data_IF_422469726457
#
_entry.id   IF_422469726457
#
_cell.length_a   1.000
_cell.length_b   1.000
_cell.length_c   1.000
_cell.angle_alpha   90.00
_cell.angle_beta   90.00
_cell.angle_gamma   90.00
#
_symmetry.space_group_name_H-M   'P 1'
#
loop_
_entity.id
_entity.type
_entity.pdbx_description
1 polymer ?
#
# COMPACT_ATOMS: atom_id res chain seq x y z
N UNK A 1 35.19 27.50 -13.05
CA UNK A 1 35.32 26.57 -11.24
C UNK A 1 34.46 25.13 -11.90
N UNK A 2 33.30 25.10 -12.51
CA UNK A 2 32.95 23.63 -12.98
C UNK A 2 33.71 22.27 -14.18
N UNK A 3 34.08 23.54 -15.28
CA UNK A 3 35.13 23.33 -16.37
C UNK A 3 36.44 22.73 -15.85
N UNK A 4 36.88 23.29 -14.31
CA UNK A 4 38.29 22.77 -14.15
C UNK A 4 37.84 21.27 -13.01
N UNK A 5 37.06 21.57 -12.45
CA UNK A 5 36.69 19.92 -11.98
C UNK A 5 36.32 18.93 -12.48
N UNK A 6 35.77 19.21 -13.85
CA UNK A 6 35.27 18.13 -14.97
C UNK A 6 37.10 17.78 -15.64
N UNK A 7 37.59 18.74 -15.88
CA UNK A 7 38.68 18.40 -16.29
C UNK A 7 40.01 17.62 -14.92
N UNK A 8 39.65 17.71 -13.69
CA UNK A 8 40.71 17.19 -12.69
C UNK A 8 39.74 16.04 -12.73
N UNK A 9 38.63 15.57 -12.81
CA UNK A 9 37.54 14.28 -12.84
C UNK A 9 38.12 13.45 -13.98
N UNK A 10 38.38 13.96 -15.03
CA UNK A 10 38.84 12.99 -16.28
C UNK A 10 40.13 12.66 -16.43
N UNK A 11 41.42 13.51 -15.56
CA UNK A 11 42.49 13.46 -14.77
C UNK A 11 42.66 12.05 -14.58
N UNK A 12 42.03 11.69 -13.37
CA UNK A 12 42.02 10.27 -12.52
C UNK A 12 40.86 9.15 -12.67
N UNK A 13 40.29 8.84 -13.92
CA UNK A 13 39.78 8.18 -14.52
C UNK A 13 39.53 7.04 -13.57
N UNK A 14 39.87 6.45 -12.88
CA UNK A 14 39.80 5.29 -11.82
C UNK A 14 39.23 5.28 -10.83
N UNK A 15 40.39 6.29 -10.10
CA UNK A 15 39.48 6.65 -8.85
C UNK A 15 38.26 7.59 -8.85
N UNK A 16 37.97 8.25 -10.13
CA UNK A 16 36.66 9.01 -10.41
C UNK A 16 35.46 7.36 -10.76
N UNK A 17 35.66 7.03 -11.41
CA UNK A 17 34.84 6.10 -11.60
C UNK A 17 34.70 4.96 -10.35
N UNK A 18 35.75 4.67 -9.72
CA UNK A 18 35.35 3.56 -8.30
C UNK A 18 34.61 4.29 -7.35
N UNK A 19 34.38 5.70 -6.98
CA UNK A 19 33.71 6.70 -6.31
C UNK A 19 32.55 6.77 -6.55
N UNK A 20 31.72 7.02 -8.02
CA UNK A 20 30.84 7.03 -9.06
C UNK A 20 30.25 5.67 -8.49
N UNK A 21 30.77 4.29 -8.76
CA UNK A 21 30.32 3.25 -8.59
C UNK A 21 30.13 3.18 -6.78
N UNK A 22 30.91 3.48 -5.97
CA UNK A 22 30.54 3.42 -4.46
C UNK A 22 29.50 4.20 -4.68
N UNK A 23 29.12 4.93 -4.89
CA UNK A 23 27.65 6.48 -4.53
C UNK A 23 26.46 5.24 -5.20
N UNK A 24 26.98 5.18 -6.23
CA UNK A 24 25.60 4.46 -6.92
C UNK A 24 24.92 3.39 -6.55
N UNK A 25 26.00 2.17 -6.33
CA UNK A 25 25.50 0.84 -5.26
C UNK A 25 24.67 1.33 -3.87
N UNK A 26 25.12 2.67 -3.35
CA UNK A 26 24.33 2.67 -2.23
C UNK A 26 22.90 3.54 -2.19
N UNK A 27 23.22 4.46 -3.40
CA UNK A 27 21.78 4.95 -3.43
C UNK A 27 20.81 3.99 -4.27
N UNK A 28 21.02 3.03 -4.98
CA UNK A 28 20.51 1.94 -5.76
C UNK A 28 19.55 1.01 -4.83
N UNK A 29 20.57 0.30 -3.76
CA UNK A 29 20.04 -0.48 -2.40
C UNK A 29 18.80 0.32 -2.00
N UNK A 30 19.40 1.61 -1.72
CA UNK A 30 18.06 2.63 -0.64
C UNK A 30 16.97 2.52 -1.72
N UNK A 31 17.00 3.25 -2.87
CA UNK A 31 15.97 2.99 -4.17
C UNK A 31 15.10 2.04 -4.03
N UNK A 32 16.53 0.56 -4.35
CA UNK A 32 15.66 0.00 -4.33
C UNK A 32 14.59 -1.22 -3.31
N UNK A 33 15.04 -0.90 -2.21
CA UNK A 33 14.01 -1.06 -1.11
C UNK A 33 12.69 -0.26 -0.89
N UNK A 34 12.55 0.87 -1.32
CA UNK A 34 11.35 1.86 -1.34
C UNK A 34 10.91 1.07 -2.54
N UNK A 35 11.05 1.24 -3.58
CA UNK A 35 10.64 1.05 -5.10
C UNK A 35 9.93 -0.84 -4.64
N UNK A 36 10.39 -1.57 -4.04
CA UNK A 36 10.21 -3.19 -3.66
C UNK A 36 8.77 -2.49 -3.04
N UNK A 37 9.25 -2.19 -1.81
CA UNK A 37 8.01 -1.64 -0.95
C UNK A 37 6.45 -1.28 -1.30
N UNK A 38 7.15 0.05 -2.24
CA UNK A 38 5.73 0.37 -2.82
C UNK A 38 4.89 -0.64 -4.05
N UNK A 39 5.96 -1.55 -4.39
CA UNK A 39 5.20 -2.45 -5.51
C UNK A 39 4.06 -3.31 -4.92
N UNK A 40 4.70 -3.91 -3.48
CA UNK A 40 3.63 -4.86 -2.15
C UNK A 40 3.00 -4.45 -2.43
N UNK A 41 2.81 -2.92 -1.49
CA UNK A 41 1.84 -2.17 -1.15
C UNK A 41 0.81 -1.63 -2.30
N UNK A 42 1.50 -1.38 -3.40
CA UNK A 42 0.48 -1.57 -4.56
C UNK A 42 0.02 -2.80 -5.11
N UNK A 43 0.60 -3.51 -5.09
CA UNK A 43 -0.20 -4.72 -5.87
C UNK A 43 -1.17 -5.59 -4.62
N UNK A 44 -0.92 -5.47 -3.28
CA UNK A 44 -1.97 -5.44 -2.36
C UNK A 44 -3.32 -4.69 -2.30
N UNK A 45 -3.21 -3.43 -3.01
CA UNK A 45 -3.99 -2.05 -2.77
C UNK A 45 -4.65 -2.50 -4.27
N UNK A 46 -4.40 -3.02 -5.17
CA UNK A 46 -4.96 -3.55 -6.35
C UNK A 46 -5.80 -4.92 -5.87
N UNK A 47 -5.08 -5.68 -5.21
CA UNK A 47 -6.11 -7.11 -4.78
C UNK A 47 -7.26 -6.47 -3.93
N UNK A 48 -7.27 -5.50 -2.55
CA UNK A 48 -8.34 -5.31 -1.60
C UNK A 48 -9.40 -4.07 -2.72
N UNK A 49 -9.02 -3.46 -3.97
CA UNK A 49 -9.40 -2.42 -4.29
C UNK A 49 -10.62 -3.61 -5.32
N UNK A 50 -9.86 -4.55 -5.89
CA UNK A 50 -10.67 -5.02 -6.93
C UNK A 50 -11.79 -6.03 -6.76
N UNK A 51 -11.27 -6.72 -5.22
CA UNK A 51 -12.21 -7.50 -4.59
C UNK A 51 -13.39 -6.77 -3.83
N UNK A 52 -13.21 -5.68 -3.44
CA UNK A 52 -14.07 -4.78 -2.88
C UNK A 52 -14.34 -3.42 -3.49
N UNK A 53 -14.53 -3.78 -5.27
CA UNK A 53 -14.88 -2.62 -6.04
C UNK A 53 -16.14 -2.23 -5.77
N UNK A 54 -16.56 -1.11 -4.76
CA UNK A 54 -17.35 0.02 -5.17
C UNK A 54 -18.29 -0.15 -3.49
N UNK A 55 -16.83 -1.51 -2.18
CA UNK A 55 -17.50 -1.84 -0.93
C UNK A 55 -16.60 -0.56 -0.39
N UNK A 56 -17.11 0.21 0.33
CA UNK A 56 -16.58 1.72 1.50
C UNK A 56 -16.42 0.96 2.70
N UNK A 57 -18.02 0.46 3.06
CA UNK A 57 -18.08 -0.08 4.42
C UNK A 57 -18.56 -1.76 4.67
N UNK A 58 -18.28 -2.59 5.62
CA UNK A 58 -18.84 -3.94 5.72
C UNK A 58 -19.39 -3.41 6.98
N UNK A 59 -20.84 -3.65 7.39
CA UNK A 59 -21.16 -4.07 8.19
C UNK A 59 -21.08 -5.59 9.06
N UNK A 60 -20.67 -5.83 10.15
CA UNK A 60 -20.86 -7.63 10.50
C UNK A 60 -20.71 -7.63 11.61
N UNK A 61 -21.95 -8.12 11.97
CA UNK A 61 -22.38 -8.60 13.53
C UNK A 61 -21.37 -8.58 15.06
N UNK A 62 -21.33 -8.07 15.60
CA UNK A 62 -20.84 -8.09 17.12
C UNK A 62 -20.62 -9.62 17.57
N UNK A 63 -19.51 -10.08 17.46
CA UNK A 63 -19.65 -11.68 18.27
C UNK A 63 -20.48 -10.83 20.09
N UNK A 64 -21.17 -12.18 20.40
CA UNK A 64 -21.56 -12.31 21.39
C UNK A 64 -21.17 -12.66 22.63
N UNK A 65 -19.74 -13.28 22.38
CA UNK A 65 -18.52 -13.47 23.01
C UNK A 65 -17.38 -13.40 23.07
N UNK A 66 -16.50 -13.53 24.34
CA UNK A 66 -14.97 -13.02 23.65
C UNK A 66 -14.17 -14.09 23.34
N UNK A 67 -14.70 -15.54 23.66
CA UNK A 67 -13.59 -16.38 23.91
C UNK A 67 -14.75 -17.91 23.12
N UNK A 68 -13.86 -18.19 22.43
CA UNK A 68 -13.88 -19.60 21.88
C UNK A 68 -15.12 -20.37 21.66
N UNK A 69 -16.42 -19.86 21.46
CA UNK A 69 -17.87 -20.74 21.32
C UNK A 69 -18.26 -21.08 19.94
N UNK A 70 -18.40 -21.92 19.10
CA UNK A 70 -19.04 -21.96 18.16
C UNK A 70 -20.05 -20.57 17.34
N UNK A 71 -19.03 -20.21 16.44
CA UNK A 71 -19.82 -18.71 15.78
C UNK A 71 -21.53 -19.77 15.17
N UNK A 72 -22.58 -19.12 15.92
CA UNK A 72 -23.34 -19.47 15.58
C UNK A 72 -23.59 -17.82 14.39
N UNK A 73 -23.41 -18.32 13.18
CA UNK A 73 -23.85 -17.37 12.52
C UNK A 73 -24.52 -16.13 12.78
N UNK A 74 -24.24 -15.29 13.54
CA UNK A 74 -25.31 -14.16 14.33
C UNK A 74 -25.42 -13.46 12.91
N UNK A 75 -26.85 -13.48 12.49
CA UNK A 75 -27.40 -13.02 11.19
C UNK A 75 -27.73 -11.63 11.50
N UNK A 76 -27.64 -10.57 10.53
CA UNK A 76 -28.05 -8.82 10.78
C UNK A 76 -29.41 -9.14 9.97
N UNK A 77 -30.07 -8.67 10.62
CA UNK A 77 -31.79 -8.60 9.87
C UNK A 77 -31.32 -7.19 8.98
N UNK A 78 -32.35 -8.35 7.51
CA UNK A 78 -32.50 -7.61 6.62
C UNK A 78 -32.88 -5.78 6.63
N UNK A 79 -33.53 -5.70 7.31
CA UNK A 79 -34.02 -4.16 7.43
C UNK A 79 -32.94 -3.31 7.78
N UNK A 80 -32.12 -4.27 8.27
CA UNK A 80 -30.65 -2.65 8.14
C UNK A 80 -30.38 -2.66 6.96
N UNK A 81 -29.86 -3.37 5.96
CA UNK A 81 -29.90 -3.03 4.95
C UNK A 81 -30.73 -1.27 4.53
N UNK A 82 -31.87 -1.17 4.77
CA UNK A 82 -32.87 0.11 4.41
C UNK A 82 -32.50 0.99 5.16
N UNK A 83 -32.32 0.64 6.40
CA UNK A 83 -31.25 1.67 7.29
C UNK A 83 -30.31 2.14 7.02
N UNK A 84 -29.15 1.72 6.71
CA UNK A 84 -28.44 1.45 5.89
C UNK A 84 -28.27 2.50 4.58
N UNK A 85 -28.95 2.42 3.52
CA UNK A 85 -29.18 3.07 2.40
C UNK A 85 -30.20 4.29 2.94
N UNK A 86 -30.59 4.42 4.01
CA UNK A 86 -31.18 5.76 4.44
C UNK A 86 -30.07 6.84 5.14
N UNK A 87 -28.94 6.43 5.36
CA UNK A 87 -28.08 7.14 5.81
C UNK A 87 -27.41 7.88 4.78
N UNK A 88 -27.59 9.29 4.97
CA UNK A 88 -26.64 10.58 4.29
C UNK A 88 -25.11 9.98 3.51
N UNK A 89 -25.07 10.24 2.37
CA UNK A 89 -23.51 9.58 2.08
C UNK A 89 -23.46 8.24 1.71
N UNK A 90 -24.47 7.45 1.82
CA UNK A 90 -24.67 6.04 1.45
C UNK A 90 -25.15 6.16 0.11
N UNK A 91 -25.02 5.28 -0.80
CA UNK A 91 -25.06 5.96 -2.37
C UNK A 91 -26.02 4.58 -2.43
N UNK A 92 -25.35 2.85 -1.96
CA UNK A 92 -25.68 1.67 -2.16
C UNK A 92 -25.48 0.95 -1.17
N UNK A 93 -26.55 0.11 -0.87
CA UNK A 93 -26.56 -0.90 0.26
C UNK A 93 -26.80 -1.78 -0.18
N UNK A 94 -26.66 -3.34 0.14
CA UNK A 94 -27.03 -4.24 -0.37
C UNK A 94 -26.12 -5.34 0.74
N UNK A 95 -26.84 -6.83 0.92
CA UNK A 95 -26.47 -7.68 1.94
C UNK A 95 -27.56 -8.75 1.84
#
# INVERSE_FOLDING_TARGET
MIRVALHSLGQHKLRTALTILAVLLGVAMISGTYVLTDQIRSGFEDIFQSAYKNVDVIVTPKPAFDEGFEATTETLPASLVQRVAAVEGVRTAFG
#
